data_IF_059485283302
#
_entry.id   IF_059485283302
#
_cell.length_a   1.000
_cell.length_b   1.000
_cell.length_c   1.000
_cell.angle_alpha   90.00
_cell.angle_beta   90.00
_cell.angle_gamma   90.00
#
_symmetry.space_group_name_H-M   'P 1'
#
loop_
_entity.id
_entity.type
_entity.pdbx_description
1 polymer ?
#
# COMPACT_ATOMS: atom_id res chain seq x y z
N UNK A 1 -13.14 -19.37 27.54
CA UNK A 1 -12.18 -18.17 27.30
C UNK A 1 -11.88 -17.69 25.83
N UNK A 2 -12.57 -16.58 25.50
CA UNK A 2 -12.01 -16.95 23.73
C UNK A 2 -11.34 -16.12 23.75
N UNK A 3 -9.88 -16.57 23.41
CA UNK A 3 -8.57 -15.32 23.60
C UNK A 3 -9.38 -14.17 22.97
N UNK A 4 -7.99 -12.73 23.15
CA UNK A 4 -7.70 -11.84 22.85
C UNK A 4 -7.43 -11.93 21.61
N UNK A 5 -7.72 -11.80 20.33
CA UNK A 5 -7.37 -11.33 18.99
C UNK A 5 -6.79 -10.05 19.21
N UNK A 6 -5.13 -10.06 19.90
CA UNK A 6 -4.55 -9.27 19.53
C UNK A 6 -4.42 -8.44 17.56
N UNK A 7 -4.61 -7.50 17.39
CA UNK A 7 -4.76 -6.99 16.30
C UNK A 7 -2.93 -7.15 16.30
N UNK A 8 -2.38 -7.85 15.14
CA UNK A 8 -1.09 -7.96 14.84
C UNK A 8 -0.74 -6.37 14.39
N UNK A 9 -1.26 -5.29 14.68
CA UNK A 9 -0.84 -3.89 14.69
C UNK A 9 -0.43 -3.21 15.72
N UNK A 10 -0.01 -3.33 16.72
CA UNK A 10 0.61 -2.51 17.77
C UNK A 10 2.31 -2.59 17.02
N UNK A 11 2.33 -1.26 17.09
CA UNK A 11 3.81 -1.08 16.42
C UNK A 11 4.24 -0.37 17.41
N UNK A 12 5.33 -0.99 17.77
CA UNK A 12 6.32 -0.39 19.01
C UNK A 12 6.60 0.88 19.20
N UNK A 13 6.24 1.60 19.98
CA UNK A 13 6.23 2.58 20.25
C UNK A 13 8.17 3.00 21.24
N UNK A 14 8.57 4.03 20.47
CA UNK A 14 10.18 4.09 21.50
C UNK A 14 10.81 3.18 20.91
N UNK A 15 10.79 2.09 20.32
CA UNK A 15 12.00 1.42 19.74
C UNK A 15 12.30 1.40 18.31
N UNK A 16 13.46 1.70 18.21
CA UNK A 16 14.15 1.48 16.89
C UNK A 16 13.27 0.16 15.79
N UNK A 17 13.37 0.63 14.71
CA UNK A 17 12.79 -0.37 13.74
C UNK A 17 13.47 -0.08 12.59
N UNK A 18 13.88 -1.87 12.17
CA UNK A 18 14.13 -1.14 10.79
C UNK A 18 13.36 -1.48 9.71
N UNK A 19 13.35 -0.21 8.97
CA UNK A 19 12.88 -0.37 7.76
C UNK A 19 13.32 -0.20 6.07
N UNK A 20 12.17 -1.03 5.27
CA UNK A 20 12.18 -0.29 3.76
C UNK A 20 11.99 0.24 3.53
N UNK A 21 12.04 1.77 2.99
CA UNK A 21 11.49 2.53 2.26
C UNK A 21 10.62 2.11 0.97
N UNK A 22 9.47 2.00 0.83
CA UNK A 22 8.96 1.81 -0.69
C UNK A 22 8.09 2.59 -1.37
N UNK A 23 7.84 4.15 -0.93
CA UNK A 23 7.75 5.57 -1.44
C UNK A 23 7.96 6.40 -0.40
N UNK A 24 8.04 7.19 -1.67
CA UNK A 24 7.99 8.37 -0.64
C UNK A 24 7.35 9.73 -1.46
N UNK A 25 6.43 10.33 -0.66
CA UNK A 25 5.45 11.50 -1.24
C UNK A 25 6.43 12.58 -0.97
N UNK A 26 6.96 13.11 -1.50
CA UNK A 26 7.59 14.75 -1.34
C UNK A 26 6.23 15.90 -1.19
N UNK A 27 5.23 15.97 -1.68
CA UNK A 27 3.94 16.64 -1.67
C UNK A 27 3.65 16.41 -0.51
N UNK A 28 3.46 15.52 -0.12
CA UNK A 28 2.66 15.17 1.14
C UNK A 28 3.84 15.30 2.74
N UNK A 29 5.46 15.14 1.86
CA UNK A 29 6.26 15.27 3.33
C UNK A 29 6.20 14.12 4.31
N UNK A 30 5.35 12.79 3.63
CA UNK A 30 5.52 11.71 3.95
C UNK A 30 6.41 10.31 3.46
N UNK A 31 6.64 9.48 4.08
CA UNK A 31 7.39 8.05 3.64
C UNK A 31 5.82 7.11 3.73
N UNK A 32 6.49 5.98 2.79
CA UNK A 32 5.50 4.54 3.05
C UNK A 32 7.20 3.85 3.33
N UNK A 33 6.97 3.10 4.53
CA UNK A 33 7.96 1.80 4.70
C UNK A 33 7.38 0.77 4.88
N UNK A 34 8.11 -0.36 4.90
CA UNK A 34 7.65 -1.88 5.27
C UNK A 34 8.82 -2.19 6.47
N UNK A 35 8.53 -3.09 7.04
CA UNK A 35 9.19 -3.74 8.05
C UNK A 35 10.09 -4.75 7.49
N UNK A 36 11.38 -4.84 7.95
CA UNK A 36 12.04 -5.69 7.00
C UNK A 36 11.62 -7.56 7.42
N UNK A 37 11.30 -7.24 8.48
CA UNK A 37 10.96 -8.66 8.88
C UNK A 37 9.35 -9.50 8.19
N UNK A 38 8.55 -8.16 7.89
CA UNK A 38 7.44 -8.26 6.86
C UNK A 38 7.71 -8.61 5.18
N UNK A 39 8.91 -8.32 4.78
CA UNK A 39 8.96 -8.79 3.36
C UNK A 39 8.96 -9.63 2.73
N UNK A 40 9.15 -11.00 3.81
CA UNK A 40 9.07 -12.29 2.77
C UNK A 40 7.39 -12.47 3.19
N UNK A 41 6.88 -12.12 4.18
CA UNK A 41 5.20 -11.61 4.01
C UNK A 41 4.74 -11.26 2.40
N UNK A 42 5.01 -9.89 2.59
CA UNK A 42 4.80 -9.20 1.42
C UNK A 42 5.04 -10.07 0.23
N UNK A 43 6.20 -10.28 -0.64
CA UNK A 43 6.53 -11.34 -1.37
C UNK A 43 5.21 -12.59 -1.88
N UNK A 44 5.08 -12.86 -0.63
CA UNK A 44 4.08 -14.16 -0.44
C UNK A 44 2.71 -13.91 -0.71
N UNK A 45 2.46 -12.84 -0.46
CA UNK A 45 1.02 -11.79 -0.65
C UNK A 45 0.93 -11.74 -2.37
N UNK A 46 2.13 -11.13 -2.55
CA UNK A 46 2.24 -10.69 -4.20
C UNK A 46 2.53 -11.87 -5.11
N UNK A 47 2.97 -12.88 -4.77
CA UNK A 47 2.78 -14.32 -5.60
C UNK A 47 1.54 -14.44 -5.59
N UNK A 48 0.83 -14.72 -4.40
CA UNK A 48 -0.63 -15.40 -4.65
C UNK A 48 -1.60 -14.33 -5.20
N UNK A 49 -1.30 -13.24 -5.17
CA UNK A 49 -2.02 -12.11 -6.30
C UNK A 49 -1.64 -12.12 -7.28
N UNK A 50 -0.41 -12.28 -7.78
CA UNK A 50 -0.36 -12.61 -9.22
C UNK A 50 -1.23 -14.22 -9.74
N UNK A 51 -0.87 -14.93 -9.12
CA UNK A 51 -1.78 -16.20 -9.03
C UNK A 51 -3.20 -16.02 -9.31
N UNK A 52 -3.69 -15.36 -8.34
CA UNK A 52 -5.10 -15.19 -8.73
C UNK A 52 -5.40 -14.39 -9.58
N UNK A 53 -5.11 -13.28 -10.15
CA UNK A 53 -4.94 -12.43 -11.29
C UNK A 53 -5.18 -13.65 -11.88
N UNK A 54 -4.01 -13.68 -12.58
CA UNK A 54 -3.84 -15.20 -13.38
C UNK A 54 -4.89 -15.95 -14.31
N UNK A 55 -5.94 -16.30 -13.28
CA UNK A 55 -6.41 -17.57 -13.50
C UNK A 55 -7.87 -16.87 -13.17
N UNK A 56 -7.98 -15.35 -12.98
CA UNK A 56 -9.31 -14.58 -13.36
C UNK A 56 -9.81 -14.53 -14.65
N UNK A 57 -11.16 -14.99 -15.09
CA UNK A 57 -11.75 -14.63 -16.67
C UNK A 57 -11.60 -12.86 -15.87
N UNK A 58 -11.41 -12.63 -17.68
CA UNK A 58 -11.10 -10.92 -17.53
C UNK A 58 -12.90 -10.60 -18.18
N UNK A 59 -13.39 -10.38 -16.88
CA UNK A 59 -14.94 -9.59 -16.76
C UNK A 59 -14.23 -8.48 -16.49
N UNK A 60 -14.74 -7.27 -17.20
CA UNK A 60 -14.62 -6.10 -16.86
C UNK A 60 -15.55 -5.65 -16.10
N UNK A 61 -15.13 -5.01 -15.01
CA UNK A 61 -15.88 -4.13 -14.33
C UNK A 61 -16.68 -3.40 -14.92
N UNK A 62 -17.76 -2.66 -14.50
CA UNK A 62 -18.86 -1.52 -14.79
C UNK A 62 -17.60 -0.35 -13.72
N UNK A 63 -18.30 0.81 -14.29
CA UNK A 63 -17.64 1.65 -13.15
C UNK A 63 -18.26 2.14 -12.15
N UNK A 64 -19.82 1.52 -12.06
CA UNK A 64 -20.82 2.14 -10.98
C UNK A 64 -20.59 1.04 -10.34
N UNK A 65 -19.97 -0.59 -10.63
CA UNK A 65 -19.65 -1.57 -9.45
C UNK A 65 -18.33 -1.21 -8.70
N UNK A 66 -17.66 -0.04 -9.04
CA UNK A 66 -15.88 0.27 -7.91
C UNK A 66 -16.62 1.14 -6.92
N UNK A 67 -16.44 0.90 -5.51
CA UNK A 67 -17.03 1.23 -4.42
C UNK A 67 -15.86 1.57 -3.42
N UNK A 68 -15.91 2.93 -2.51
CA UNK A 68 -15.00 2.88 -1.50
C UNK A 68 -15.29 1.44 -0.64
N UNK A 69 -13.89 1.22 0.39
CA UNK A 69 -13.85 0.49 0.96
C UNK A 69 -13.75 -0.90 0.66
N UNK A 70 -13.52 -1.08 -0.65
CA UNK A 70 -13.26 -2.56 -1.46
C UNK A 70 -11.70 -2.68 -1.39
N UNK A 71 -11.03 -4.01 -1.59
CA UNK A 71 -10.44 -4.24 -1.86
C UNK A 71 -10.01 -4.77 -3.19
N UNK A 72 -9.46 -4.23 -4.40
CA UNK A 72 -9.22 -4.47 -5.87
C UNK A 72 -8.21 -5.09 -6.46
N UNK A 73 -8.02 -6.00 -6.85
CA UNK A 73 -6.62 -6.13 -7.93
C UNK A 73 -6.78 -5.09 -8.96
N UNK A 74 -5.13 -4.05 -9.17
CA UNK A 74 -5.52 -3.48 -10.02
C UNK A 74 -3.91 -4.01 -10.69
N UNK A 75 -4.55 -4.22 -12.45
CA UNK A 75 -3.49 -5.03 -13.47
C UNK A 75 -3.12 -3.71 -14.14
N UNK A 76 -1.75 -3.04 -14.07
CA UNK A 76 -1.35 -2.00 -14.32
C UNK A 76 -0.16 -2.18 -15.28
N UNK A 77 0.86 -1.68 -16.36
CA UNK A 77 1.67 -1.64 -17.22
C UNK A 77 2.97 -1.86 -16.14
N UNK A 78 2.66 -1.45 -14.79
CA UNK A 78 4.04 -1.70 -13.93
C UNK A 78 3.55 -2.71 -13.17
N UNK A 79 2.57 -3.78 -13.18
CA UNK A 79 2.44 -4.62 -12.14
C UNK A 79 1.38 -4.95 -11.68
N UNK A 80 1.07 -5.94 -10.93
CA UNK A 80 -0.48 -5.53 -10.25
C UNK A 80 -0.39 -5.61 -8.25
N UNK A 81 -1.05 -4.36 -8.10
CA UNK A 81 -1.23 -3.99 -7.10
C UNK A 81 -2.42 -4.47 -6.19
N UNK A 82 -2.87 -4.77 -4.80
CA UNK A 82 -4.08 -4.58 -4.04
C UNK A 82 -4.00 -3.00 -3.70
N UNK A 83 -5.08 -3.02 -4.33
CA UNK A 83 -5.61 -1.25 -4.19
C UNK A 83 -7.00 -0.76 -3.70
N UNK A 84 -7.22 0.52 -3.00
CA UNK A 84 -8.70 0.87 -2.28
C UNK A 84 -8.83 2.02 -3.06
N UNK A 85 -10.14 2.15 -3.43
CA UNK A 85 -10.70 3.45 -4.41
C UNK A 85 -10.62 4.76 -2.79
N UNK A 86 -9.83 6.02 -3.69
CA UNK A 86 -9.82 6.94 -3.08
C UNK A 86 -10.50 8.33 -3.43
N UNK A 87 -10.88 8.17 -4.71
CA UNK A 87 -11.44 9.39 -5.48
C UNK A 87 -11.76 8.79 -7.12
N UNK A 88 -13.14 9.46 -6.77
CA UNK A 88 -14.03 8.87 -8.46
C UNK A 88 -13.67 10.25 -9.59
N UNK A 89 -12.76 10.28 -10.21
CA UNK A 89 -12.66 11.54 -11.59
C UNK A 89 -14.12 11.94 -12.12
N UNK A 90 -14.28 12.92 -12.58
CA UNK A 90 -15.21 13.91 -12.64
C UNK A 90 -16.29 12.82 -13.98
N UNK A 91 -15.39 12.05 -14.95
CA UNK A 91 -15.23 11.35 -15.98
C UNK A 91 -16.31 10.39 -15.89
N UNK A 92 -16.04 9.96 -14.88
CA UNK A 92 -16.60 8.69 -14.43
C UNK A 92 -15.54 7.20 -14.64
N UNK A 93 -14.78 7.40 -15.66
CA UNK A 93 -14.43 6.08 -16.86
C UNK A 93 -13.10 6.28 -16.12
N UNK A 94 -12.18 6.98 -15.05
CA UNK A 94 -11.09 6.44 -14.58
C UNK A 94 -11.39 7.04 -13.23
N UNK A 95 -10.32 6.41 -11.66
CA UNK A 95 -10.47 6.42 -10.84
C UNK A 95 -8.68 6.48 -9.93
N UNK A 96 -9.13 7.05 -9.01
CA UNK A 96 -8.21 7.45 -8.17
C UNK A 96 -8.07 6.21 -7.15
N UNK A 97 -6.92 5.60 -7.09
CA UNK A 97 -6.83 4.50 -6.44
C UNK A 97 -5.51 4.03 -6.04
N UNK A 98 -5.42 4.15 -4.23
CA UNK A 98 -4.56 3.93 -3.48
C UNK A 98 -3.78 2.65 -3.40
N UNK A 99 -2.79 1.88 -3.94
CA UNK A 99 -1.89 0.94 -3.71
C UNK A 99 -1.46 0.65 -2.09
N UNK A 100 -2.33 -0.52 -1.23
CA UNK A 100 -2.71 -0.28 -0.21
C UNK A 100 -0.79 -0.64 0.43
N UNK A 101 -0.07 -1.71 -0.32
CA UNK A 101 0.71 -2.25 -0.36
C UNK A 101 1.99 -1.33 -0.23
N UNK A 102 2.28 -0.61 -1.22
CA UNK A 102 2.75 0.54 -1.40
C UNK A 102 3.39 2.01 -1.06
N UNK A 103 2.35 2.28 -1.16
CA UNK A 103 1.99 3.67 -1.03
C UNK A 103 1.31 4.28 -1.92
N UNK A 104 1.17 4.28 -2.95
CA UNK A 104 1.17 4.97 -4.12
C UNK A 104 -0.19 5.00 -4.80
N UNK A 105 -0.33 6.27 -4.87
CA UNK A 105 -1.87 6.76 -5.80
C UNK A 105 -1.91 6.31 -7.20
N UNK A 106 -2.11 5.42 -7.87
CA UNK A 106 -2.19 5.18 -9.17
C UNK A 106 -4.02 5.81 -9.69
N UNK A 107 -3.86 6.08 -11.09
CA UNK A 107 -5.04 6.64 -11.86
C UNK A 107 -5.41 5.20 -12.48
N UNK A 108 -6.63 4.52 -13.03
CA UNK A 108 -6.97 3.01 -13.23
C UNK A 108 -8.58 3.33 -13.95
N UNK A 109 -8.65 2.40 -14.64
CA UNK A 109 -9.86 2.54 -15.19
C UNK A 109 -10.83 1.07 -14.55
N UNK A 110 -11.88 0.85 -15.20
CA UNK A 110 -12.59 -0.06 -14.47
C UNK A 110 -11.71 -1.57 -15.14
N UNK A 111 -11.47 -1.56 -16.40
CA UNK A 111 -10.84 -2.86 -17.08
C UNK A 111 -10.04 -3.26 -16.61
N UNK A 112 -8.98 -2.67 -15.53
CA UNK A 112 -7.68 -2.58 -15.29
C UNK A 112 -7.84 -3.49 -13.41
N UNK A 113 -9.30 -3.15 -13.28
CA UNK A 113 -9.57 -4.11 -11.86
C UNK A 113 -9.94 -5.30 -11.64
N UNK A 114 -9.99 -5.86 -11.07
CA UNK A 114 -10.39 -7.36 -10.71
C UNK A 114 -11.27 -6.98 -9.11
N UNK A 115 -12.30 -7.61 -8.65
CA UNK A 115 -12.73 -7.57 -7.38
C UNK A 115 -13.34 -9.37 -6.74
N UNK A 116 -13.03 -10.23 -7.04
CA UNK A 116 -13.66 -11.50 -6.91
C UNK A 116 -12.00 -11.77 -6.66
N UNK A 117 -11.18 -11.25 -5.27
CA UNK A 117 -10.66 -11.41 -4.60
C UNK A 117 -10.61 -12.61 -3.44
N UNK A 118 -10.06 -14.18 -3.36
CA UNK A 118 -10.56 -14.21 -2.21
C UNK A 118 -10.08 -13.93 -0.66
N UNK A 119 -10.25 -14.18 -0.17
CA UNK A 119 -10.19 -13.76 1.45
C UNK A 119 -8.45 -13.77 1.97
N UNK A 120 -8.19 -14.40 1.55
CA UNK A 120 -6.17 -14.75 2.24
C UNK A 120 -5.58 -13.21 1.44
N UNK A 121 -6.10 -13.00 0.24
CA UNK A 121 -5.92 -11.77 -0.78
C UNK A 121 -6.37 -10.52 0.03
N UNK A 122 -7.54 -10.54 -0.09
CA UNK A 122 -8.40 -9.77 -0.11
C UNK A 122 -8.31 -8.76 1.42
N UNK A 123 -8.50 -9.50 2.33
CA UNK A 123 -8.16 -9.77 4.04
C UNK A 123 -7.18 -9.25 4.41
N UNK A 124 -5.81 -9.67 4.00
CA UNK A 124 -4.87 -9.35 4.49
C UNK A 124 -4.35 -7.94 4.85
N UNK A 125 -3.29 -7.86 5.95
CA UNK A 125 -3.60 -6.47 6.35
C UNK A 125 -2.39 -5.78 5.21
N UNK A 126 -2.60 -4.34 5.29
CA UNK A 126 -1.49 -3.76 4.18
C UNK A 126 0.01 -3.87 5.00
N UNK A 127 0.42 -3.84 3.78
CA UNK A 127 1.86 -4.42 3.93
C UNK A 127 3.18 -2.93 3.65
N UNK A 128 2.44 -1.98 3.96
CA UNK A 128 3.22 -0.66 4.17
C UNK A 128 2.45 0.42 5.16
N UNK A 129 3.26 1.28 5.88
CA UNK A 129 3.11 1.98 6.93
C UNK A 129 3.44 3.18 6.11
N UNK A 130 2.45 4.52 6.55
CA UNK A 130 2.92 6.13 6.43
C UNK A 130 3.33 6.33 7.11
N UNK A 131 4.64 7.26 7.97
CA UNK A 131 5.38 7.61 8.02
C UNK A 131 5.67 9.10 8.15
N UNK A 132 5.03 10.06 9.19
CA UNK A 132 5.37 11.57 8.94
C UNK A 132 6.42 12.31 9.85
N UNK A 133 7.50 12.39 9.14
CA UNK A 133 8.91 12.42 9.95
C UNK A 133 8.38 14.16 10.72
N UNK A 134 8.99 13.84 11.68
CA UNK A 134 9.45 14.86 12.54
C UNK A 134 10.39 15.81 12.09
N UNK A 135 10.34 16.85 11.16
CA UNK A 135 11.07 17.63 10.39
C UNK A 135 11.36 18.91 11.26
N UNK A 136 12.65 18.89 12.07
CA UNK A 136 12.66 20.08 13.27
C UNK A 136 12.98 21.45 12.64
N UNK A 137 12.49 21.62 11.33
CA UNK A 137 12.50 22.81 9.97
C UNK A 137 14.10 23.35 10.00
N UNK A 138 15.22 21.96 11.26
CA UNK A 138 16.22 22.90 10.70
C UNK A 138 17.02 21.87 9.16
N UNK A 139 17.73 22.63 8.61
CA UNK A 139 18.37 22.06 7.29
C UNK A 139 18.46 20.72 7.04
N UNK A 140 19.41 20.26 7.75
CA UNK A 140 19.55 18.87 8.24
C UNK A 140 18.92 17.92 8.23
N UNK A 141 17.51 17.72 8.69
CA UNK A 141 16.40 17.46 8.70
C UNK A 141 15.65 17.24 6.98
N UNK A 142 15.42 18.68 6.97
CA UNK A 142 15.41 18.50 5.32
C UNK A 142 15.39 18.16 4.25
N UNK A 143 16.86 17.93 4.35
CA UNK A 143 17.82 17.49 3.42
C UNK A 143 18.21 15.94 3.80
N UNK A 144 17.85 15.69 4.85
CA UNK A 144 17.60 13.87 5.12
C UNK A 144 16.36 13.37 4.59
N UNK A 145 15.61 14.17 4.75
CA UNK A 145 14.37 13.55 4.14
C UNK A 145 14.52 13.76 2.66
N UNK A 146 15.16 14.73 1.92
CA UNK A 146 14.92 14.86 0.52
C UNK A 146 16.12 14.03 0.02
N UNK A 147 16.90 13.27 0.30
CA UNK A 147 17.89 12.11 0.30
C UNK A 147 17.40 10.54 0.30
N UNK A 148 16.03 10.67 0.68
CA UNK A 148 15.43 9.42 0.75
C UNK A 148 14.66 9.02 -0.54
N UNK A 149 14.74 7.47 -0.79
CA UNK A 149 14.77 6.72 -1.64
C UNK A 149 14.03 5.67 -1.61
N UNK A 150 12.92 5.34 -3.00
CA UNK A 150 12.39 3.56 -2.65
C UNK A 150 13.73 2.92 -2.61
N UNK A 151 13.90 1.91 -1.86
CA UNK A 151 14.64 0.75 -1.78
C UNK A 151 15.84 0.88 -0.77
N UNK A 152 15.50 1.82 -0.13
CA UNK A 152 16.69 2.67 0.89
C UNK A 152 15.85 1.71 2.50
N UNK A 153 17.19 0.93 3.26
CA UNK A 153 16.63 0.27 4.42
C UNK A 153 17.52 1.52 5.69
N UNK A 154 16.22 1.78 6.21
CA UNK A 154 16.84 2.62 7.26
C UNK A 154 16.26 2.47 8.83
N UNK A 155 16.50 3.17 9.52
CA UNK A 155 15.75 3.09 11.13
C UNK A 155 14.68 3.90 11.38
N UNK A 156 13.57 4.18 11.89
CA UNK A 156 12.55 4.85 12.40
C UNK A 156 11.96 3.81 13.51
N UNK A 157 11.85 5.46 14.59
CA UNK A 157 11.10 5.20 15.65
C UNK A 157 10.39 6.02 15.84
N UNK A 158 8.81 5.33 16.52
CA UNK A 158 7.86 5.75 16.76
C UNK A 158 7.89 6.80 18.12
N UNK A 159 7.62 8.07 17.69
CA UNK A 159 6.88 8.58 19.16
C UNK A 159 5.32 8.92 19.37
#
# INVERSE_FOLDING_TARGET
>A
MPGSRRCDSELPVGKPLEVRVVHVNRDEQCLFVRLIDRQPHYERLMVRLREVTANMHKVELSAEAVRENTVYAAVVQKGISRVVLTDKESDGSTFKMFAIDVGETLQVDASQLRNELPKSVRSAAAMCIRVNPELDGCEQGIDCFASLQAGMTCMIEIS
#
